data_IF_360088020718
#
_entry.id   IF_360088020718
#
_cell.length_a   1.000
_cell.length_b   1.000
_cell.length_c   1.000
_cell.angle_alpha   90.00
_cell.angle_beta   90.00
_cell.angle_gamma   90.00
#
_symmetry.space_group_name_H-M   'P 1'
#
loop_
_entity.id
_entity.type
_entity.pdbx_description
1 polymer ?
#
# COMPACT_ATOMS: atom_id res chain seq x y z
N UNK A 1 54.30 19.99 63.02
CA UNK A 1 55.58 19.07 62.65
C UNK A 1 55.03 17.53 62.94
N UNK A 2 55.15 16.82 61.87
CA UNK A 2 55.26 15.27 62.68
C UNK A 2 54.63 14.80 63.74
N UNK A 3 53.28 13.76 63.32
CA UNK A 3 53.39 11.93 62.95
C UNK A 3 52.08 11.69 62.49
N UNK A 4 52.17 10.27 62.40
CA UNK A 4 51.15 9.32 61.96
C UNK A 4 50.77 8.59 63.27
N UNK A 5 49.35 7.81 62.75
CA UNK A 5 48.67 7.18 63.61
C UNK A 5 47.50 6.37 63.88
N UNK A 6 47.54 5.41 63.43
CA UNK A 6 46.19 4.40 63.21
C UNK A 6 45.31 4.04 64.59
N UNK A 7 44.02 3.94 63.76
CA UNK A 7 43.05 2.71 64.52
C UNK A 7 43.28 1.93 65.73
N UNK A 8 42.69 1.06 66.37
CA UNK A 8 41.22 1.49 66.95
C UNK A 8 40.91 1.19 68.35
N UNK A 9 39.47 1.39 69.01
CA UNK A 9 39.39 0.65 70.04
C UNK A 9 37.62 0.86 70.22
N UNK A 10 36.88 -0.31 70.19
CA UNK A 10 35.86 -1.33 70.39
C UNK A 10 35.31 -0.62 71.81
N UNK A 11 34.05 -0.93 71.77
CA UNK A 11 33.31 -1.70 72.59
C UNK A 11 31.92 -1.29 73.12
N UNK A 12 30.99 -2.09 73.41
CA UNK A 12 29.70 -2.50 74.26
C UNK A 12 29.20 -0.77 75.07
N UNK A 13 27.16 -0.98 75.17
CA UNK A 13 26.76 -1.41 75.12
C UNK A 13 25.05 -0.66 75.48
N UNK A 14 24.05 -1.30 74.85
CA UNK A 14 22.56 -1.16 75.54
C UNK A 14 22.38 0.45 76.33
N UNK A 15 21.21 1.06 76.63
CA UNK A 15 20.05 0.79 76.51
C UNK A 15 19.08 1.58 76.65
N UNK A 16 17.81 1.89 75.98
CA UNK A 16 16.35 2.63 76.49
C UNK A 16 16.74 4.05 76.41
N UNK A 17 15.33 4.33 75.63
CA UNK A 17 14.54 5.66 76.48
C UNK A 17 14.73 6.78 76.33
N UNK A 18 14.19 7.63 75.44
CA UNK A 18 12.89 8.55 75.51
C UNK A 18 12.57 9.04 74.39
N UNK A 19 11.19 9.12 74.11
CA UNK A 19 10.31 9.20 73.31
C UNK A 19 10.21 10.98 72.87
N UNK A 20 10.20 11.04 71.72
CA UNK A 20 9.66 12.31 71.12
C UNK A 20 10.35 12.96 69.85
N UNK A 21 10.44 12.65 68.83
CA UNK A 21 10.91 13.49 67.49
C UNK A 21 9.95 13.01 66.11
N UNK A 22 8.74 13.12 66.42
CA UNK A 22 7.90 13.71 65.09
C UNK A 22 8.29 12.94 64.12
N UNK A 23 7.81 12.23 63.55
CA UNK A 23 6.99 11.52 62.32
C UNK A 23 6.48 12.69 61.41
N UNK A 24 7.76 12.90 60.33
CA UNK A 24 7.77 14.05 58.88
C UNK A 24 8.06 13.21 58.11
N UNK A 25 8.51 11.91 57.95
CA UNK A 25 8.82 11.76 56.50
C UNK A 25 7.84 11.13 55.45
N UNK A 26 7.59 12.41 54.56
CA UNK A 26 7.11 12.72 53.68
C UNK A 26 6.49 10.88 52.86
N UNK A 27 5.07 11.10 52.24
CA UNK A 27 4.23 10.43 51.78
C UNK A 27 4.39 10.56 50.64
N UNK A 28 6.31 10.44 49.85
CA UNK A 28 5.96 10.65 48.33
C UNK A 28 5.29 9.64 47.62
N UNK A 29 4.16 9.15 47.86
CA UNK A 29 3.62 8.37 46.59
C UNK A 29 4.09 8.34 45.59
N UNK A 30 4.56 6.86 44.91
CA UNK A 30 4.68 6.86 43.75
C UNK A 30 3.60 7.30 42.68
N UNK A 31 3.13 8.19 42.56
CA UNK A 31 2.19 8.53 41.33
C UNK A 31 2.75 8.03 39.78
N UNK A 32 1.81 7.03 39.75
CA UNK A 32 1.91 5.92 38.48
C UNK A 32 1.91 7.15 37.64
N UNK A 33 2.64 7.42 36.81
CA UNK A 33 3.15 8.84 35.48
C UNK A 33 1.35 8.52 34.58
N UNK A 34 1.28 6.78 34.78
CA UNK A 34 -0.06 6.87 33.79
C UNK A 34 -1.47 7.31 34.58
N UNK A 35 -1.40 7.50 35.74
CA UNK A 35 -2.58 8.17 36.68
C UNK A 35 -2.78 10.01 37.02
N UNK A 36 -1.32 10.19 36.15
CA UNK A 36 -1.22 11.67 36.66
C UNK A 36 -2.66 12.46 36.09
N UNK A 37 -3.05 12.23 34.63
CA UNK A 37 -4.05 13.30 34.17
C UNK A 37 -5.29 12.97 33.93
N UNK A 38 -5.72 11.43 34.70
CA UNK A 38 -7.09 10.90 34.69
C UNK A 38 -7.29 10.31 33.04
N UNK A 39 -8.45 10.00 32.95
CA UNK A 39 -9.30 9.11 31.85
C UNK A 39 -8.67 9.76 30.79
N UNK A 40 -7.66 9.73 29.86
CA UNK A 40 -7.59 10.39 28.94
C UNK A 40 -6.64 9.22 27.58
N UNK A 41 -6.30 9.85 26.55
CA UNK A 41 -5.44 9.25 25.38
C UNK A 41 -4.08 10.13 25.17
N UNK A 42 -3.12 9.33 25.39
CA UNK A 42 -1.76 9.95 25.03
C UNK A 42 -1.08 9.64 23.74
N UNK A 43 -2.11 10.26 22.87
CA UNK A 43 -1.66 10.38 21.42
C UNK A 43 0.09 10.51 21.06
N UNK A 44 0.50 10.11 20.02
CA UNK A 44 1.99 10.20 19.23
C UNK A 44 1.57 10.06 18.06
N UNK A 45 2.18 11.18 17.23
CA UNK A 45 1.57 11.40 15.64
C UNK A 45 2.79 10.96 14.96
N UNK A 46 2.42 10.31 13.86
CA UNK A 46 3.45 9.35 13.44
C UNK A 46 3.15 9.48 11.83
N UNK A 47 4.12 10.87 10.97
CA UNK A 47 3.96 11.25 9.70
C UNK A 47 5.34 11.23 8.65
N UNK A 48 5.09 11.10 7.51
CA UNK A 48 6.14 11.60 6.84
C UNK A 48 7.08 13.17 6.77
N UNK A 49 8.26 13.34 6.92
CA UNK A 49 8.86 14.11 6.90
C UNK A 49 8.75 15.44 6.28
N UNK A 50 8.64 14.80 5.01
CA UNK A 50 7.94 15.63 3.78
C UNK A 50 7.11 16.68 3.70
N UNK A 51 6.12 16.11 4.54
CA UNK A 51 4.59 16.75 4.48
C UNK A 51 5.16 17.89 5.42
N UNK A 52 6.03 18.78 6.06
CA UNK A 52 6.82 19.60 6.36
C UNK A 52 5.32 20.26 7.05
N UNK A 53 4.85 19.23 8.15
CA UNK A 53 3.06 19.97 8.49
C UNK A 53 3.60 20.83 9.65
N UNK A 54 2.63 21.94 9.94
CA UNK A 54 2.90 22.95 10.88
C UNK A 54 1.83 22.97 12.07
N UNK A 55 0.76 22.57 11.81
CA UNK A 55 -0.55 22.36 12.95
C UNK A 55 -0.86 20.97 12.68
N UNK A 56 -1.75 20.39 13.92
CA UNK A 56 -2.51 19.18 13.97
C UNK A 56 -3.89 19.81 14.15
N UNK A 57 -4.81 19.34 13.65
CA UNK A 57 -6.25 19.58 13.75
C UNK A 57 -6.99 18.36 14.41
N UNK A 58 -7.17 17.93 15.73
CA UNK A 58 -7.57 16.97 16.54
C UNK A 58 -9.42 16.67 16.65
N UNK A 59 -9.71 16.04 16.92
CA UNK A 59 -11.15 15.50 16.97
C UNK A 59 -11.36 14.09 17.45
N UNK A 60 -12.37 13.83 17.71
CA UNK A 60 -12.69 12.23 18.15
C UNK A 60 -13.99 12.04 19.12
N UNK A 61 -14.57 11.10 19.16
CA UNK A 61 -16.00 10.23 20.01
C UNK A 61 -15.56 9.31 20.17
N UNK A 62 -16.55 9.68 21.37
CA UNK A 62 -16.69 8.18 22.13
C UNK A 62 -17.72 7.36 22.09
N UNK A 63 -17.39 5.98 22.13
CA UNK A 63 -18.87 5.09 22.18
C UNK A 63 -19.71 5.82 23.45
N UNK A 64 -21.20 5.59 22.91
CA UNK A 64 -21.82 6.56 24.03
C UNK A 64 -22.24 7.96 23.60
N UNK A 65 -21.87 8.63 22.31
CA UNK A 65 -22.31 9.73 21.65
C UNK A 65 -21.31 11.00 22.37
N UNK A 66 -19.94 11.15 23.23
CA UNK A 66 -19.91 11.79 23.53
C UNK A 66 -18.72 12.52 22.55
N UNK A 67 -18.37 13.56 22.09
CA UNK A 67 -17.89 14.40 21.22
C UNK A 67 -16.44 14.73 21.93
N UNK A 68 -15.30 14.62 21.14
CA UNK A 68 -13.97 15.20 21.97
C UNK A 68 -14.21 16.59 20.96
N UNK A 69 -14.05 17.82 21.23
CA UNK A 69 -13.81 19.30 20.49
C UNK A 69 -12.98 19.18 19.57
N UNK A 70 -12.75 19.83 19.00
CA UNK A 70 -12.14 20.04 17.67
C UNK A 70 -11.14 20.73 18.35
N UNK A 71 -9.72 20.47 17.97
CA UNK A 71 -8.60 21.45 18.92
C UNK A 71 -7.41 21.38 17.68
N UNK A 72 -6.82 23.03 17.58
CA UNK A 72 -6.25 23.21 16.85
C UNK A 72 -4.22 23.03 17.51
N UNK A 73 -3.50 22.30 17.21
CA UNK A 73 -2.07 21.98 17.98
C UNK A 73 -0.66 22.20 17.46
N UNK A 74 0.28 23.01 17.42
CA UNK A 74 -0.01 24.44 18.38
C UNK A 74 -1.08 25.37 17.77
N UNK A 75 -1.78 25.96 18.72
CA UNK A 75 -2.31 26.89 18.22
C UNK A 75 -2.26 28.14 17.37
N UNK A 76 -0.66 28.01 17.21
CA UNK A 76 0.09 29.04 16.06
C UNK A 76 1.33 28.18 15.35
N UNK A 77 1.30 28.73 14.29
CA UNK A 77 1.76 27.44 12.85
C UNK A 77 3.63 28.47 12.83
N UNK A 78 4.09 28.17 13.99
CA UNK A 78 5.20 29.01 14.50
C UNK A 78 6.35 28.32 13.89
N UNK A 79 6.20 26.54 13.88
CA UNK A 79 7.10 25.95 13.95
C UNK A 79 6.76 24.33 12.60
N UNK A 80 7.50 23.60 12.15
CA UNK A 80 7.06 22.60 11.31
C UNK A 80 7.16 21.51 13.08
N UNK A 81 6.14 20.82 12.87
CA UNK A 81 5.94 19.83 13.59
C UNK A 81 6.93 18.68 13.11
N UNK A 82 7.29 17.78 14.30
CA UNK A 82 8.15 16.26 13.90
C UNK A 82 7.05 15.21 14.40
N UNK A 83 7.64 14.28 13.09
CA UNK A 83 6.99 12.45 13.46
C UNK A 83 7.42 12.45 15.15
N UNK A 84 6.27 11.58 15.67
CA UNK A 84 6.82 11.15 17.37
C UNK A 84 6.28 12.64 17.60
N UNK A 85 6.05 13.51 17.87
CA UNK A 85 5.15 14.61 18.33
C UNK A 85 3.71 13.92 19.17
N UNK A 86 3.75 14.23 20.49
CA UNK A 86 2.72 13.93 21.28
C UNK A 86 1.91 14.67 22.13
N UNK A 87 0.24 14.47 22.09
CA UNK A 87 -0.14 15.21 22.93
C UNK A 87 -1.45 14.66 23.88
N UNK A 88 -2.10 15.33 24.84
CA UNK A 88 -3.16 14.25 25.49
C UNK A 88 -4.59 15.04 24.57
N UNK A 89 -5.73 14.05 25.04
CA UNK A 89 -6.70 13.86 24.71
C UNK A 89 -8.19 13.52 25.75
N UNK A 90 -8.02 14.44 26.55
CA UNK A 90 -9.04 14.08 27.91
C UNK A 90 -10.47 13.79 27.17
N UNK A 91 -10.52 12.99 28.00
CA UNK A 91 -12.23 12.33 28.25
C UNK A 91 -12.61 12.00 29.13
N UNK A 92 -13.17 13.22 29.70
CA UNK A 92 -13.79 13.30 30.85
C UNK A 92 -14.99 12.52 31.03
N UNK A 93 -15.29 11.80 32.14
CA UNK A 93 -16.52 11.28 31.91
C UNK A 93 -16.77 9.98 31.22
N UNK A 94 -16.05 9.79 30.45
CA UNK A 94 -15.90 8.47 29.30
C UNK A 94 -16.14 6.67 30.23
N UNK A 95 -16.95 6.30 29.66
CA UNK A 95 -16.81 4.91 30.82
C UNK A 95 -16.24 4.02 30.55
N UNK A 96 -15.42 3.31 31.12
CA UNK A 96 -14.92 2.19 31.56
C UNK A 96 -14.62 1.18 30.44
N UNK A 97 -13.65 0.91 29.35
CA UNK A 97 -14.17 -0.15 28.58
C UNK A 97 -14.80 0.14 27.27
N UNK A 98 -15.55 1.17 27.08
CA UNK A 98 -15.86 2.37 25.56
C UNK A 98 -14.73 2.70 25.03
N UNK A 99 -15.12 2.40 23.75
CA UNK A 99 -13.98 2.43 22.50
C UNK A 99 -14.33 4.20 22.13
N UNK A 100 -13.15 4.31 22.49
CA UNK A 100 -12.72 6.18 21.68
C UNK A 100 -11.95 6.08 20.38
N UNK A 101 -12.48 6.86 19.63
CA UNK A 101 -11.79 6.93 18.04
C UNK A 101 -11.52 8.45 18.33
N UNK A 102 -10.30 8.86 18.00
CA UNK A 102 -9.60 9.96 17.79
C UNK A 102 -8.94 10.12 15.82
N UNK A 103 -9.27 11.33 15.52
CA UNK A 103 -9.32 11.29 14.13
C UNK A 103 -8.12 13.08 14.61
N UNK A 104 -7.10 13.07 13.65
CA UNK A 104 -5.92 13.88 13.78
C UNK A 104 -5.82 14.05 12.11
N UNK A 105 -5.90 15.48 11.78
CA UNK A 105 -5.62 16.06 10.55
C UNK A 105 -4.63 16.92 10.53
N UNK A 106 -3.43 16.89 9.75
CA UNK A 106 -1.94 17.32 9.62
C UNK A 106 -2.62 18.82 8.47
N UNK A 107 -1.87 20.22 9.20
CA UNK A 107 -2.34 20.90 8.09
C UNK A 107 -0.84 22.02 8.44
N UNK A 108 -0.61 22.41 6.83
CA UNK A 108 0.09 23.42 6.58
C UNK A 108 -0.34 24.85 5.79
N UNK A 109 -0.07 25.80 6.15
CA UNK A 109 -0.79 26.91 6.37
C UNK A 109 -2.21 27.08 6.12
N UNK A 110 -2.60 26.32 6.86
CA UNK A 110 -4.60 26.09 7.42
C UNK A 110 -4.70 24.93 6.42
N UNK A 111 -4.18 24.66 5.32
CA UNK A 111 -4.52 23.30 4.56
C UNK A 111 -4.15 22.05 4.71
N UNK A 112 -5.25 20.90 4.84
CA UNK A 112 -5.10 19.78 5.40
C UNK A 112 -4.08 18.86 4.44
N UNK A 113 -3.17 18.33 4.79
CA UNK A 113 -2.01 17.44 3.88
C UNK A 113 -2.13 16.07 4.62
N UNK A 114 -2.84 15.62 5.09
CA UNK A 114 -2.48 14.18 5.78
C UNK A 114 -4.08 14.03 6.95
N UNK A 115 -3.99 12.89 6.98
CA UNK A 115 -5.26 12.44 8.04
C UNK A 115 -4.97 11.05 8.49
N UNK A 116 -5.36 11.13 10.06
CA UNK A 116 -5.04 9.54 10.47
C UNK A 116 -6.21 9.44 11.60
N UNK A 117 -6.57 8.54 12.17
CA UNK A 117 -7.40 7.52 12.62
C UNK A 117 -6.73 6.65 13.31
N UNK A 118 -7.14 6.68 14.71
CA UNK A 118 -6.97 5.08 15.76
C UNK A 118 -8.07 5.34 16.40
N UNK A 119 -8.11 4.13 17.11
CA UNK A 119 -9.09 3.67 18.45
C UNK A 119 -8.37 3.17 19.17
N UNK A 120 -9.03 3.75 20.45
CA UNK A 120 -8.82 2.80 21.70
C UNK A 120 -9.49 2.35 22.71
N UNK A 121 -9.65 1.47 23.63
CA UNK A 121 -10.74 1.52 25.01
C UNK A 121 -10.54 2.45 25.98
N UNK A 122 -11.09 2.81 26.58
CA UNK A 122 -11.09 3.78 27.36
C UNK A 122 -10.43 3.12 28.42
N UNK A 123 -9.97 3.51 29.53
CA UNK A 123 -9.63 3.28 30.73
C UNK A 123 -9.57 4.47 31.71
N UNK A 124 -10.95 4.10 32.81
CA UNK A 124 -11.38 4.99 34.15
C UNK A 124 -10.08 5.16 34.75
N UNK A 125 -9.42 6.36 34.64
CA UNK A 125 -8.50 7.05 35.57
C UNK A 125 -7.38 6.78 35.04
N UNK A 126 -6.95 6.43 33.83
CA UNK A 126 -5.56 6.29 33.46
C UNK A 126 -5.49 6.85 31.91
N UNK A 127 -4.44 6.93 31.33
CA UNK A 127 -3.47 7.73 30.60
C UNK A 127 -4.10 6.52 29.35
N UNK A 128 -4.02 6.20 28.05
CA UNK A 128 -4.38 5.00 27.30
C UNK A 128 -3.10 5.52 26.04
N UNK A 129 -1.83 4.60 25.41
CA UNK A 129 -1.22 5.28 24.30
C UNK A 129 -2.04 4.54 23.32
N UNK A 130 -1.61 5.83 22.35
CA UNK A 130 -2.61 5.84 20.67
C UNK A 130 -1.49 6.39 19.88
N UNK A 131 -1.08 5.41 18.76
CA UNK A 131 -0.59 5.75 17.27
C UNK A 131 -1.57 5.91 16.82
N UNK A 132 -1.30 7.57 16.11
CA UNK A 132 -2.00 7.66 15.07
C UNK A 132 -1.52 7.66 13.59
N UNK A 133 -1.19 7.33 13.05
CA UNK A 133 -0.14 7.42 11.51
C UNK A 133 -0.64 8.26 10.60
N UNK A 134 -0.24 9.56 10.19
CA UNK A 134 -0.75 10.61 9.11
C UNK A 134 -0.34 9.93 7.85
N UNK A 135 -1.04 9.79 6.87
CA UNK A 135 -1.04 9.98 5.60
C UNK A 135 -1.51 10.74 4.66
N UNK A 136 -0.79 11.68 3.65
CA UNK A 136 -1.64 11.95 2.35
C UNK A 136 -2.86 11.76 2.14
N UNK A 137 -3.98 12.01 2.90
CA UNK A 137 -5.70 11.26 2.20
C UNK A 137 -5.78 12.45 1.63
N UNK A 138 -6.87 12.13 0.87
CA UNK A 138 -7.90 13.20 -0.18
C UNK A 138 -8.35 14.29 0.89
N UNK A 139 -8.24 15.41 1.12
CA UNK A 139 -9.68 16.49 1.86
C UNK A 139 -10.72 15.46 1.61
N UNK A 140 -11.67 15.45 2.27
CA UNK A 140 -12.73 15.16 1.71
C UNK A 140 -13.52 16.11 1.39
N UNK A 141 -14.10 16.31 -0.23
CA UNK A 141 -14.79 17.34 -0.60
C UNK A 141 -15.97 17.52 -0.15
N UNK A 142 -16.19 18.70 0.34
CA UNK A 142 -17.65 19.02 0.74
C UNK A 142 -18.93 19.02 -0.36
N UNK A 143 -18.47 18.23 -1.19
CA UNK A 143 -19.66 18.24 -2.71
C UNK A 143 -20.86 17.64 -2.43
N UNK A 144 -22.13 18.36 -2.19
CA UNK A 144 -23.11 17.68 -3.01
C UNK A 144 -23.02 16.61 -3.89
N UNK A 145 -23.60 15.22 -3.99
CA UNK A 145 -23.42 14.50 -5.13
C UNK A 145 -24.45 15.74 -6.20
N UNK A 146 -24.11 16.10 -7.35
CA UNK A 146 -25.02 16.49 -8.39
C UNK A 146 -24.43 14.92 -9.10
N UNK A 147 -25.34 14.27 -9.98
CA UNK A 147 -25.38 13.13 -10.90
C UNK A 147 -24.98 12.99 -11.54
N UNK A 148 -23.67 13.84 -12.30
CA UNK A 148 -22.33 13.40 -13.35
C UNK A 148 -21.61 12.33 -12.50
N UNK A 149 -20.61 11.52 -13.57
CA UNK A 149 -20.02 10.50 -13.43
C UNK A 149 -18.86 11.01 -12.29
N UNK A 150 -19.10 9.72 -11.09
CA UNK A 150 -17.76 10.53 -9.93
C UNK A 150 -16.60 10.97 -10.91
N UNK A 151 -16.39 12.12 -10.58
CA UNK A 151 -14.93 12.73 -10.63
C UNK A 151 -13.66 11.66 -10.26
N UNK A 152 -12.75 11.33 -10.98
CA UNK A 152 -11.46 10.55 -9.98
C UNK A 152 -10.40 11.67 -10.03
N UNK A 153 -11.13 11.71 -7.86
CA UNK A 153 -10.28 12.60 -7.71
C UNK A 153 -8.84 12.35 -7.57
N UNK A 154 -7.99 13.35 -7.40
CA UNK A 154 -6.70 13.03 -7.61
C UNK A 154 -6.17 13.04 -6.39
N UNK A 155 -5.49 11.09 -6.00
CA UNK A 155 -4.58 10.87 -5.57
C UNK A 155 -5.27 9.84 -4.02
N UNK A 156 -6.62 9.11 -4.60
CA UNK A 156 -6.38 7.79 -3.88
C UNK A 156 -5.83 6.66 -3.75
N UNK A 157 -5.00 6.53 -3.23
CA UNK A 157 -4.43 5.26 -3.49
C UNK A 157 -5.36 4.19 -3.82
N UNK A 158 -4.74 3.58 -5.15
CA UNK A 158 -5.74 3.32 -6.48
C UNK A 158 -6.22 1.95 -5.38
N UNK A 159 -6.93 2.00 -4.76
CA UNK A 159 -7.67 0.54 -4.49
C UNK A 159 -9.38 0.28 -4.82
N UNK A 160 -9.68 1.42 -5.31
CA UNK A 160 -11.13 1.74 -6.17
C UNK A 160 -11.66 2.64 -7.27
N UNK A 161 -10.44 2.37 -8.61
CA UNK A 161 -10.80 3.14 -9.57
C UNK A 161 -11.59 2.22 -9.98
N UNK A 162 -12.80 2.56 -10.34
CA UNK A 162 -13.92 1.82 -10.56
C UNK A 162 -14.36 1.81 -11.83
N UNK A 163 -13.64 2.58 -12.88
CA UNK A 163 -13.43 2.83 -14.40
C UNK A 163 -12.55 3.13 -14.97
N UNK A 164 -11.14 2.79 -14.23
CA UNK A 164 -9.65 2.64 -15.01
C UNK A 164 -8.65 2.07 -13.90
N UNK A 165 -7.84 2.59 -14.05
CA UNK A 165 -6.11 1.44 -13.46
C UNK A 165 -5.73 2.76 -12.69
N UNK A 166 -4.21 2.13 -11.92
CA UNK A 166 -3.32 3.40 -11.61
C UNK A 166 -2.51 3.57 -12.47
N UNK A 167 -1.77 4.66 -12.39
CA UNK A 167 -0.77 5.64 -13.01
C UNK A 167 -0.72 6.38 -12.04
N UNK A 168 0.88 6.12 -11.63
CA UNK A 168 1.47 7.52 -10.55
C UNK A 168 0.40 7.87 -9.29
N UNK A 169 0.10 6.71 -8.92
CA UNK A 169 -0.72 7.14 -7.55
C UNK A 169 -2.38 7.55 -8.25
N UNK A 170 -2.24 7.92 -9.32
CA UNK A 170 -3.89 8.33 -9.67
C UNK A 170 -4.59 7.48 -10.64
N UNK A 171 -5.80 7.17 -9.92
CA UNK A 171 -6.93 6.55 -10.87
C UNK A 171 -7.01 7.63 -12.10
N UNK A 172 -6.77 6.95 -13.43
CA UNK A 172 -7.13 7.37 -14.78
C UNK A 172 -7.90 6.44 -15.72
N UNK A 173 -8.54 7.03 -16.21
CA UNK A 173 -9.74 6.86 -17.21
C UNK A 173 -9.11 5.35 -17.54
N UNK A 174 -10.14 4.51 -18.28
CA UNK A 174 -9.83 3.27 -19.05
C UNK A 174 -9.51 3.56 -20.31
N UNK A 175 -8.56 3.86 -20.83
CA UNK A 175 -7.99 3.83 -22.44
C UNK A 175 -7.41 3.04 -23.02
N UNK A 176 -7.00 3.01 -24.46
CA UNK A 176 -5.74 1.74 -24.95
C UNK A 176 -4.52 1.86 -23.91
N UNK A 177 -3.81 3.21 -23.58
CA UNK A 177 -2.87 3.17 -23.31
C UNK A 177 -2.56 3.38 -22.16
N UNK A 178 -4.11 3.28 -21.30
CA UNK A 178 -4.10 3.15 -19.61
C UNK A 178 -5.22 2.28 -19.16
N UNK A 179 -4.65 1.20 -19.87
CA UNK A 179 -6.09 -0.13 -19.38
C UNK A 179 -5.61 -1.02 -18.25
N UNK A 180 -6.84 -0.96 -17.65
CA UNK A 180 -7.08 -2.14 -15.76
C UNK A 180 -8.62 -1.54 -15.73
N UNK A 181 -8.65 -2.23 -14.72
CA UNK A 181 -9.87 -2.05 -13.59
C UNK A 181 -9.40 -2.34 -12.06
N UNK A 182 -10.63 -1.36 -11.43
CA UNK A 182 -10.15 -1.75 -9.73
C UNK A 182 -9.05 -1.30 -9.61
N UNK A 183 -8.40 -0.21 -9.94
CA UNK A 183 -6.95 0.39 -9.50
C UNK A 183 -5.46 -0.29 -9.79
N UNK A 184 -6.14 -1.62 -10.53
CA UNK A 184 -4.35 -2.39 -10.73
C UNK A 184 -4.00 -0.90 -11.30
N UNK A 185 -2.11 -1.55 -11.99
CA UNK A 185 -1.19 -0.76 -12.45
C UNK A 185 -1.65 -0.94 -14.15
N UNK A 186 -1.75 0.41 -14.50
CA UNK A 186 -2.08 0.71 -15.62
C UNK A 186 -0.89 0.09 -17.01
N UNK A 187 -1.83 -0.22 -18.07
CA UNK A 187 -1.13 -1.00 -19.08
C UNK A 187 -1.28 -0.64 -20.68
N UNK A 188 -0.52 -0.13 -21.57
CA UNK A 188 -0.71 -0.18 -22.60
C UNK A 188 -0.87 -0.87 -23.60
N UNK A 189 -1.63 -0.63 -24.06
CA UNK A 189 -2.74 -2.28 -25.10
C UNK A 189 -1.67 -2.07 -26.41
N UNK A 190 -0.84 -1.04 -26.84
CA UNK A 190 -0.15 -1.09 -28.20
C UNK A 190 0.56 -2.02 -28.08
N UNK A 191 1.78 -1.52 -26.85
CA UNK A 191 2.59 -2.80 -26.58
C UNK A 191 2.23 -4.42 -26.68
N UNK A 192 1.14 -4.48 -26.03
CA UNK A 192 0.31 -5.60 -26.08
C UNK A 192 0.09 -6.11 -27.56
N UNK A 193 0.54 -5.57 -28.68
CA UNK A 193 -0.63 -5.59 -30.30
C UNK A 193 -2.06 -5.57 -30.15
N UNK A 194 -2.21 -4.59 -29.37
CA UNK A 194 -4.22 -4.36 -29.08
C UNK A 194 -4.13 -3.04 -29.38
N UNK A 195 -5.89 -2.69 -29.78
CA UNK A 195 -6.20 -1.29 -29.89
C UNK A 195 -7.22 -0.96 -29.52
N UNK A 196 -7.56 -2.25 -28.14
CA UNK A 196 -9.32 -1.53 -27.53
C UNK A 196 -9.04 -2.21 -25.81
N UNK A 197 -8.98 -1.76 -24.34
CA UNK A 197 -9.38 -1.93 -23.79
C UNK A 197 -10.52 -2.26 -23.24
N UNK A 198 -10.77 -3.57 -22.79
CA UNK A 198 -12.26 -3.89 -22.67
C UNK A 198 -12.75 -3.50 -21.50
N UNK A 199 -13.85 -4.02 -21.21
CA UNK A 199 -14.85 -3.53 -19.76
C UNK A 199 -13.94 -4.47 -18.59
N UNK A 200 -13.21 -5.29 -18.95
CA UNK A 200 -12.66 -6.11 -17.48
C UNK A 200 -11.49 -5.76 -17.44
N UNK A 201 -10.74 -4.38 -18.39
CA UNK A 201 -9.49 -3.93 -17.97
C UNK A 201 -8.57 -4.59 -18.52
N UNK A 202 -9.08 -5.60 -19.76
CA UNK A 202 -7.82 -6.66 -21.08
C UNK A 202 -7.44 -5.96 -21.66
N UNK A 203 -6.56 -6.19 -22.53
CA UNK A 203 -6.16 -5.76 -24.10
C UNK A 203 -7.08 -6.88 -24.42
N UNK A 204 -7.39 -5.92 -25.83
CA UNK A 204 -8.11 -6.58 -26.80
C UNK A 204 -7.76 -6.02 -28.58
N UNK A 205 -7.94 -7.17 -29.54
CA UNK A 205 -7.74 -6.25 -30.60
C UNK A 205 -9.15 -6.10 -31.05
N UNK A 206 -10.14 -5.22 -31.67
CA UNK A 206 -11.46 -5.29 -31.99
C UNK A 206 -12.40 -5.83 -30.86
N UNK A 207 -13.06 -7.12 -31.23
CA UNK A 207 -13.50 -7.94 -30.35
C UNK A 207 -12.87 -8.93 -29.94
N UNK A 208 -11.63 -9.72 -30.57
CA UNK A 208 -10.99 -10.72 -30.58
C UNK A 208 -10.07 -10.22 -28.94
N UNK A 209 -9.38 -11.06 -28.43
CA UNK A 209 -8.26 -10.87 -27.58
C UNK A 209 -6.52 -10.27 -28.65
N UNK A 210 -6.20 -9.73 -27.37
CA UNK A 210 -4.64 -9.10 -27.84
C UNK A 210 -3.79 -9.79 -29.19
N UNK A 211 -3.40 -9.75 -29.93
CA UNK A 211 -2.54 -10.32 -30.54
C UNK A 211 -1.65 -11.29 -30.28
N UNK A 212 -1.37 -12.34 -30.74
CA UNK A 212 -0.07 -13.23 -30.53
C UNK A 212 0.97 -12.99 -31.01
N UNK A 213 2.07 -14.31 -30.77
CA UNK A 213 3.38 -13.92 -31.61
C UNK A 213 2.57 -14.17 -33.20
N UNK A 214 1.61 -14.70 -33.23
CA UNK A 214 1.56 -14.87 -34.90
C UNK A 214 1.38 -13.58 -35.54
N UNK A 215 1.36 -12.05 -34.87
CA UNK A 215 1.22 -10.99 -35.27
C UNK A 215 2.26 -10.14 -35.16
N UNK A 216 2.58 -8.97 -35.64
CA UNK A 216 2.64 -7.56 -35.50
C UNK A 216 2.31 -6.50 -35.21
N UNK A 217 1.18 -6.34 -35.11
CA UNK A 217 0.31 -5.23 -34.49
C UNK A 217 -1.25 -5.25 -34.77
N UNK A 218 -2.13 -4.56 -33.99
CA UNK A 218 -3.14 -4.61 -34.33
C UNK A 218 -3.74 -3.69 -34.70
N UNK A 219 -4.45 -3.77 -36.09
CA UNK A 219 -5.43 -2.47 -36.79
C UNK A 219 -6.56 -2.45 -37.41
N UNK A 220 -7.78 -1.58 -36.94
CA UNK A 220 -8.95 -1.91 -37.20
C UNK A 220 -9.26 -2.86 -36.58
N UNK A 221 -9.28 -3.58 -35.45
CA UNK A 221 -9.36 -4.26 -34.40
C UNK A 221 -9.15 -6.07 -35.31
N UNK A 222 -7.71 -5.80 -36.38
CA UNK A 222 -7.70 -6.96 -36.88
C UNK A 222 -5.70 -7.41 -36.43
N UNK A 223 -5.64 -8.28 -36.38
CA UNK A 223 -4.16 -8.82 -36.32
C UNK A 223 -3.38 -8.87 -37.67
N UNK A 224 -1.97 -8.39 -37.52
CA UNK A 224 -1.80 -7.93 -39.15
C UNK A 224 0.00 -8.39 -38.79
N UNK A 225 0.73 -8.99 -39.60
CA UNK A 225 1.83 -9.13 -40.10
C UNK A 225 2.70 -8.35 -41.29
N UNK A 226 3.07 -7.44 -40.62
CA UNK A 226 3.82 -6.38 -41.94
C UNK A 226 2.83 -5.83 -42.26
N UNK A 227 1.93 -5.85 -43.81
CA UNK A 227 1.15 -5.36 -44.48
C UNK A 227 0.31 -6.79 -44.67
N UNK A 228 0.12 -7.29 -44.16
CA UNK A 228 -0.70 -8.68 -44.47
C UNK A 228 -1.49 -8.68 -43.10
N UNK A 229 -2.72 -9.91 -42.95
CA UNK A 229 -3.36 -10.63 -41.75
C UNK A 229 -2.19 -11.61 -40.79
N UNK A 230 -2.96 -11.41 -39.85
CA UNK A 230 -1.90 -12.59 -39.08
C UNK A 230 -1.74 -13.91 -39.55
N UNK A 231 -0.57 -14.39 -39.50
CA UNK A 231 0.39 -15.65 -39.91
C UNK A 231 -0.86 -17.10 -39.65
N UNK A 232 -0.96 -17.98 -40.27
CA UNK A 232 -1.55 -19.19 -40.35
C UNK A 232 -1.05 -19.82 -38.83
N UNK A 233 -1.58 -20.48 -38.45
CA UNK A 233 -1.77 -21.62 -37.05
C UNK A 233 -0.11 -21.88 -37.25
N UNK A 234 0.70 -21.98 -36.18
CA UNK A 234 2.39 -22.32 -35.81
C UNK A 234 3.04 -21.71 -36.88
N UNK A 235 2.51 -20.31 -37.51
CA UNK A 235 3.80 -19.34 -37.62
C UNK A 235 4.06 -18.12 -36.87
N UNK A 236 5.00 -17.49 -36.60
CA UNK A 236 5.29 -16.30 -35.72
C UNK A 236 5.26 -15.51 -36.82
N UNK A 237 5.29 -13.86 -36.61
CA UNK A 237 5.25 -12.65 -37.23
C UNK A 237 6.92 -12.50 -36.88
N UNK A 238 7.97 -12.38 -37.86
CA UNK A 238 8.79 -11.96 -37.53
C UNK A 238 9.67 -11.28 -38.56
N UNK A 239 10.14 -9.39 -38.11
CA UNK A 239 10.27 -8.73 -39.14
C UNK A 239 9.21 -8.65 -40.25
N UNK A 240 7.91 -8.73 -39.82
CA UNK A 240 6.73 -8.62 -40.88
C UNK A 240 5.83 -9.59 -41.65
N UNK A 241 7.30 -10.89 -41.62
CA UNK A 241 7.08 -12.16 -42.50
C UNK A 241 6.86 -13.30 -41.27
N UNK A 242 5.63 -14.23 -41.85
CA UNK A 242 5.12 -15.50 -41.65
C UNK A 242 6.27 -16.11 -41.75
N UNK A 243 6.66 -16.90 -40.43
CA UNK A 243 7.92 -18.00 -40.32
C UNK A 243 7.66 -18.97 -39.60
N UNK A 244 7.74 -19.97 -39.29
CA UNK A 244 7.67 -21.05 -38.36
C UNK A 244 8.74 -20.60 -37.10
N UNK A 245 8.61 -20.65 -36.52
CA UNK A 245 9.25 -20.66 -35.12
C UNK A 245 9.17 -21.31 -33.78
N UNK A 246 9.98 -21.81 -33.41
CA UNK A 246 9.20 -22.31 -31.74
C UNK A 246 8.71 -21.87 -30.93
N UNK A 247 8.07 -20.70 -31.01
CA UNK A 247 7.03 -19.92 -29.80
C UNK A 247 6.04 -20.18 -30.72
N UNK A 248 5.68 -20.65 -31.40
CA UNK A 248 4.29 -20.90 -32.56
C UNK A 248 3.87 -22.30 -32.79
N UNK A 249 5.13 -22.80 -32.56
CA UNK A 249 5.00 -24.29 -33.88
C UNK A 249 5.20 -24.93 -31.91
N UNK A 250 4.08 -25.98 -32.00
CA UNK A 250 4.29 -27.35 -31.07
C UNK A 250 5.19 -28.48 -31.87
N UNK A 251 4.74 -28.42 -33.19
CA UNK A 251 5.31 -29.92 -33.76
C UNK A 251 6.73 -29.07 -34.08
N UNK A 252 7.36 -29.40 -35.72
CA UNK A 252 8.71 -29.17 -36.17
C UNK A 252 8.06 -27.85 -37.54
N UNK A 253 9.08 -27.70 -37.76
CA UNK A 253 9.39 -26.81 -38.97
C UNK A 253 10.03 -27.58 -40.39
N UNK A 254 8.71 -27.16 -41.38
CA UNK A 254 9.38 -28.06 -42.36
C UNK A 254 8.97 -26.72 -43.80
N UNK A 255 9.96 -26.15 -44.71
CA UNK A 255 9.80 -25.03 -45.64
C UNK A 255 8.98 -24.57 -45.09
N UNK A 256 9.19 -23.40 -43.91
CA UNK A 256 8.31 -22.68 -43.50
C UNK A 256 6.72 -23.05 -43.00
N UNK A 257 6.74 -24.34 -42.51
CA UNK A 257 5.15 -24.49 -42.49
C UNK A 257 5.55 -25.67 -41.65
N UNK A 258 4.74 -25.46 -40.05
CA UNK A 258 4.31 -25.95 -38.62
C UNK A 258 3.74 -27.02 -39.41
N UNK A 259 4.36 -28.39 -39.09
CA UNK A 259 3.92 -29.69 -39.40
C UNK A 259 3.53 -30.06 -37.90
N UNK A 260 2.86 -31.48 -37.66
CA UNK A 260 2.51 -31.74 -36.06
C UNK A 260 3.68 -32.43 -35.77
N UNK A 261 4.56 -33.19 -36.63
CA UNK A 261 6.18 -33.63 -36.52
C UNK A 261 5.82 -35.06 -35.35
N UNK A 262 4.72 -36.00 -36.12
CA UNK A 262 4.68 -37.16 -35.65
C UNK A 262 4.91 -38.09 -37.11
N UNK A 263 4.96 -37.41 -38.39
CA UNK A 263 5.48 -38.65 -39.41
C UNK A 263 6.69 -39.01 -39.37
N UNK A 264 7.20 -39.98 -39.95
CA UNK A 264 8.50 -40.45 -40.13
C UNK A 264 9.33 -39.43 -40.54
N UNK A 265 8.97 -39.35 -42.07
CA UNK A 265 9.93 -38.08 -42.88
C UNK A 265 10.01 -37.11 -41.88
N UNK A 266 8.61 -36.55 -40.94
CA UNK A 266 8.36 -34.94 -40.67
C UNK A 266 8.34 -35.28 -39.27
N UNK A 267 9.39 -35.58 -38.51
CA UNK A 267 9.65 -35.53 -37.78
C UNK A 267 9.84 -34.77 -36.37
N UNK A 268 9.53 -34.06 -35.10
CA UNK A 268 10.00 -32.75 -34.22
C UNK A 268 9.05 -32.95 -33.59
N UNK A 269 9.48 -31.83 -32.55
CA UNK A 269 8.72 -31.05 -31.36
C UNK A 269 9.33 -29.94 -31.24
N UNK A 270 8.72 -28.75 -30.79
CA UNK A 270 8.83 -27.27 -30.65
C UNK A 270 9.73 -26.08 -31.28
N UNK A 271 9.02 -26.53 -32.41
CA UNK A 271 9.48 -25.68 -33.95
C UNK A 271 11.06 -25.78 -34.46
N UNK A 272 11.02 -26.95 -34.07
CA UNK A 272 12.52 -27.58 -34.61
C UNK A 272 12.64 -27.99 -36.15
N UNK A 273 13.73 -28.03 -36.94
CA UNK A 273 13.33 -28.42 -38.27
C UNK A 273 13.33 -29.83 -38.14
N UNK A 274 12.21 -29.86 -38.78
CA UNK A 274 11.58 -31.79 -39.12
C UNK A 274 12.84 -32.36 -39.59
N UNK A 275 12.72 -33.74 -39.25
CA UNK A 275 13.73 -34.46 -39.97
C UNK A 275 13.23 -35.70 -39.75
N UNK A 276 13.52 -36.67 -40.81
CA UNK A 276 13.28 -37.67 -41.02
C UNK A 276 13.67 -39.34 -40.19
N UNK A 277 12.98 -39.84 -39.77
CA UNK A 277 13.76 -40.90 -38.55
C UNK A 277 13.81 -42.36 -39.85
N UNK A 278 14.79 -43.14 -39.24
CA UNK A 278 14.84 -44.44 -40.05
C UNK A 278 13.73 -45.51 -39.73
N UNK A 279 13.46 -45.39 -37.94
CA UNK A 279 12.37 -46.58 -37.85
C UNK A 279 11.33 -45.69 -38.21
N UNK A 280 10.98 -45.46 -37.14
CA UNK A 280 9.63 -44.58 -36.60
C UNK A 280 9.83 -43.06 -36.33
N UNK A 281 8.88 -42.02 -35.57
CA UNK A 281 8.40 -40.78 -35.35
C UNK A 281 7.67 -41.38 -33.94
N UNK A 282 8.67 -41.31 -32.93
CA UNK A 282 7.26 -41.26 -31.54
C UNK A 282 6.05 -40.89 -31.70
N UNK A 283 5.08 -40.49 -30.98
CA UNK A 283 3.74 -39.43 -30.76
C UNK A 283 4.81 -38.29 -29.95
N UNK A 284 5.46 -38.79 -29.03
CA UNK A 284 6.16 -37.70 -28.89
C UNK A 284 7.44 -36.60 -29.19
N UNK A 285 7.50 -36.91 -30.80
CA UNK A 285 8.45 -35.88 -31.70
C UNK A 285 9.91 -36.80 -31.70
N UNK A 286 9.96 -37.23 -31.13
CA UNK A 286 11.54 -38.15 -31.51
C UNK A 286 11.80 -39.07 -31.80
N UNK A 287 12.88 -39.41 -33.01
CA UNK A 287 13.39 -40.69 -33.46
C UNK A 287 13.65 -41.62 -32.89
N UNK A 288 13.13 -42.89 -33.21
CA UNK A 288 13.32 -44.16 -32.72
C UNK A 288 13.07 -45.48 -32.54
#
# INVERSE_FOLDING_TARGET
>A
MIFAGATPGRTFVRFLLATGLLTLVTMAACRDPATAAGTALFVTTEFEPALNLTQLRVSGTVAGGMDVPTTLLPETAERALQSGESFRVLLNDAPDGTQATVRVEGLRDGAVLATGEATASVRDGYEVEVTVRLSSGPTPDGGTGDGGTPDAGPGTFCVDCRDGCCREGVCTARTSRTCGVGGVACSDCTENKADTCTAQGTCACGNGPACGANASACFGGRCMCGLGGACAPGLACLGGQCRCDPSTCAGCCMNNTCVIGTDKNECGKGGQACKKCDKLCKPDGTCG
#
